data_IF_833886251666
#
_entry.id   IF_833886251666
#
_cell.length_a   1.000
_cell.length_b   1.000
_cell.length_c   1.000
_cell.angle_alpha   90.00
_cell.angle_beta   90.00
_cell.angle_gamma   90.00
#
_symmetry.space_group_name_H-M   'P 1'
#
loop_
_entity.id
_entity.type
_entity.pdbx_description
1 polymer ?
#
# COMPACT_ATOMS: atom_id res chain seq x y z
N UNK A 1 2.81 -22.50 37.54
CA UNK A 1 2.48 -20.78 37.34
C UNK A 1 2.74 -20.63 35.92
N UNK A 2 1.98 -20.30 35.13
CA UNK A 2 1.64 -19.70 33.92
C UNK A 2 2.09 -18.69 33.60
N UNK A 3 3.22 -17.78 33.83
CA UNK A 3 3.11 -16.31 33.21
C UNK A 3 2.52 -16.54 31.91
N UNK A 4 1.41 -16.03 31.21
CA UNK A 4 1.09 -15.57 30.04
C UNK A 4 1.82 -14.17 29.67
N UNK A 5 2.81 -14.53 28.87
CA UNK A 5 3.16 -13.88 28.04
C UNK A 5 2.56 -12.84 27.19
N UNK A 6 1.44 -12.01 27.69
CA UNK A 6 0.83 -10.87 27.63
C UNK A 6 1.36 -10.37 25.75
N UNK A 7 1.47 -10.63 25.16
CA UNK A 7 1.21 -10.15 24.04
C UNK A 7 1.20 -8.54 23.87
N UNK A 8 2.03 -8.01 23.82
CA UNK A 8 2.13 -6.35 23.75
C UNK A 8 1.90 -5.99 21.93
N UNK A 9 0.23 -6.32 21.98
CA UNK A 9 -0.06 -5.69 20.43
C UNK A 9 -0.23 -4.38 20.73
N UNK A 10 0.13 -3.73 20.26
CA UNK A 10 -0.26 -2.75 20.22
C UNK A 10 -1.94 -2.02 19.96
N UNK A 11 -2.56 -1.45 21.08
CA UNK A 11 -3.64 -0.93 21.11
C UNK A 11 -4.07 0.11 20.03
N UNK A 12 -4.89 0.05 19.25
CA UNK A 12 -5.51 0.77 18.35
C UNK A 12 -5.91 2.39 19.16
N UNK A 13 -5.34 3.44 18.55
CA UNK A 13 -5.41 5.19 18.77
C UNK A 13 -6.77 5.39 18.00
N UNK A 14 -7.74 5.86 19.21
CA UNK A 14 -8.48 6.74 18.69
C UNK A 14 -8.05 8.08 18.26
N UNK A 15 -8.70 8.42 16.71
CA UNK A 15 -8.34 9.80 16.42
C UNK A 15 -8.84 11.11 16.83
N UNK A 16 -9.39 10.87 17.14
CA UNK A 16 -10.82 12.10 18.02
C UNK A 16 -9.93 12.51 19.50
N UNK A 17 -9.50 11.32 19.76
CA UNK A 17 -8.98 11.35 21.29
C UNK A 17 -7.68 12.16 21.42
N UNK A 18 -7.37 12.00 20.01
CA UNK A 18 -5.33 12.52 19.62
C UNK A 18 -5.88 13.66 19.34
N UNK A 19 -7.11 14.08 18.80
CA UNK A 19 -7.20 15.30 17.86
C UNK A 19 -7.60 16.46 19.04
N UNK A 20 -8.10 15.90 20.24
CA UNK A 20 -8.33 16.82 21.49
C UNK A 20 -7.10 17.10 22.27
N UNK A 21 -6.61 15.78 22.00
CA UNK A 21 -4.93 16.02 23.27
C UNK A 21 -4.06 17.03 22.68
N UNK A 22 -4.06 16.85 21.68
CA UNK A 22 -3.04 18.11 20.58
C UNK A 22 -3.60 19.56 20.85
N UNK A 23 -5.03 19.71 20.61
CA UNK A 23 -5.86 20.84 19.87
C UNK A 23 -5.92 21.44 21.33
N UNK A 24 -6.14 20.49 23.11
CA UNK A 24 -5.83 21.02 23.92
C UNK A 24 -4.30 21.24 24.65
N UNK A 25 -3.05 20.61 24.24
CA UNK A 25 -1.87 20.92 24.61
C UNK A 25 -0.69 21.70 23.91
N UNK A 26 -1.18 21.75 22.69
CA UNK A 26 -0.39 22.91 21.94
C UNK A 26 -0.99 24.20 21.15
N UNK A 27 0.13 25.14 21.30
CA UNK A 27 -0.52 26.80 20.55
C UNK A 27 0.09 25.96 18.85
N UNK A 28 -0.41 27.62 18.31
CA UNK A 28 0.44 27.07 17.06
C UNK A 28 1.37 27.13 16.63
N UNK A 29 2.23 28.11 17.65
CA UNK A 29 3.84 27.43 17.36
C UNK A 29 4.05 26.10 17.77
N UNK A 30 3.71 26.09 18.68
CA UNK A 30 4.06 24.38 19.51
C UNK A 30 4.07 23.56 18.26
N UNK A 31 2.68 23.88 17.63
CA UNK A 31 2.32 22.74 16.57
C UNK A 31 3.16 22.61 15.49
N UNK A 32 3.63 24.10 14.87
CA UNK A 32 4.88 24.47 13.75
C UNK A 32 6.15 23.74 14.07
N UNK A 33 6.58 23.50 15.39
CA UNK A 33 7.84 23.13 15.79
C UNK A 33 7.35 21.03 15.99
N UNK A 34 6.12 20.96 16.52
CA UNK A 34 5.84 19.86 16.38
C UNK A 34 5.87 19.00 14.55
N UNK A 35 5.23 19.49 13.71
CA UNK A 35 5.46 19.47 12.34
C UNK A 35 6.56 19.23 11.88
N UNK A 36 7.56 20.22 12.63
CA UNK A 36 8.83 20.36 12.18
C UNK A 36 10.32 18.80 13.09
N UNK A 37 9.32 18.78 14.03
CA UNK A 37 10.20 17.33 14.76
C UNK A 37 9.60 15.97 13.60
N UNK A 38 8.39 15.87 13.30
CA UNK A 38 8.17 14.70 12.26
C UNK A 38 8.46 15.16 11.20
N UNK A 39 8.89 16.05 10.71
CA UNK A 39 9.48 16.08 9.06
C UNK A 39 8.58 16.56 8.48
N UNK A 40 7.11 17.24 8.77
CA UNK A 40 6.22 17.82 8.14
C UNK A 40 6.00 19.18 8.16
N UNK A 41 5.87 19.61 6.73
CA UNK A 41 6.03 20.90 6.19
C UNK A 41 4.49 21.39 6.44
N UNK A 42 4.24 22.47 8.07
CA UNK A 42 3.36 22.90 8.61
C UNK A 42 2.46 23.87 7.37
N UNK A 43 3.37 24.51 6.12
CA UNK A 43 2.67 25.39 5.44
C UNK A 43 1.77 24.61 4.56
N UNK A 44 2.02 23.57 3.76
CA UNK A 44 1.27 22.53 3.06
C UNK A 44 0.34 22.01 3.69
N UNK A 45 -0.11 21.55 5.23
CA UNK A 45 -1.21 21.43 6.01
C UNK A 45 -2.35 22.52 5.58
N UNK A 46 -3.51 21.56 4.85
CA UNK A 46 -4.88 21.97 4.61
C UNK A 46 -5.43 22.77 6.04
N UNK A 47 -6.10 23.96 5.47
CA UNK A 47 -6.64 24.49 6.65
C UNK A 47 -6.14 25.63 7.35
N UNK A 48 -7.06 27.01 7.67
CA UNK A 48 -6.53 27.98 8.32
C UNK A 48 -6.46 28.40 9.79
N UNK A 49 -7.02 27.54 10.42
CA UNK A 49 -7.32 27.27 12.19
C UNK A 49 -6.40 26.23 12.44
N UNK A 50 -5.92 26.34 13.80
CA UNK A 50 -5.46 25.41 14.50
C UNK A 50 -5.61 24.06 14.41
N UNK A 51 -7.32 23.88 15.13
CA UNK A 51 -7.80 22.75 14.59
C UNK A 51 -8.16 22.01 13.40
N UNK A 52 -7.94 22.55 12.50
CA UNK A 52 -8.18 21.80 10.90
C UNK A 52 -6.48 21.63 10.82
N UNK A 53 -5.38 21.92 10.99
CA UNK A 53 -3.80 21.86 10.91
C UNK A 53 -3.82 20.99 11.57
N UNK A 54 -4.48 20.25 12.83
CA UNK A 54 -4.07 19.35 13.85
C UNK A 54 -4.85 17.77 12.93
N UNK A 55 -5.92 18.23 12.75
CA UNK A 55 -6.77 17.33 12.15
C UNK A 55 -6.26 16.90 10.66
N UNK A 56 -5.51 17.71 9.82
CA UNK A 56 -4.61 16.87 8.48
C UNK A 56 -3.51 16.38 8.98
N UNK A 57 -2.71 17.17 10.09
CA UNK A 57 -1.61 16.15 10.52
C UNK A 57 -1.65 14.84 10.80
N UNK A 58 -2.88 14.58 11.54
CA UNK A 58 -3.52 13.25 12.19
C UNK A 58 -3.77 12.50 11.00
N UNK A 59 -4.77 12.97 9.61
CA UNK A 59 -5.00 12.25 8.99
C UNK A 59 -3.74 11.93 7.75
N UNK A 60 -2.63 12.72 7.74
CA UNK A 60 -1.50 12.53 7.33
C UNK A 60 -0.87 11.80 7.52
N UNK A 61 -0.78 11.38 8.68
CA UNK A 61 0.33 10.30 9.83
C UNK A 61 -0.68 8.92 9.78
N UNK A 62 -2.26 9.18 9.76
CA UNK A 62 -2.82 7.77 9.51
C UNK A 62 -3.07 7.13 8.34
N UNK A 63 -3.39 7.77 7.30
CA UNK A 63 -3.35 7.32 5.89
C UNK A 63 -1.82 6.78 5.62
N UNK A 64 -0.68 6.83 6.03
CA UNK A 64 0.15 6.32 6.16
C UNK A 64 0.97 5.43 6.85
N UNK A 65 -0.16 4.97 8.04
CA UNK A 65 0.03 3.99 9.38
C UNK A 65 0.91 3.88 10.14
N UNK A 66 1.17 5.63 9.95
CA UNK A 66 2.28 6.09 11.09
C UNK A 66 2.03 6.97 12.42
N UNK A 67 0.58 6.30 12.56
CA UNK A 67 0.40 7.42 13.50
C UNK A 67 1.10 7.45 14.86
N UNK A 68 1.61 5.84 15.17
CA UNK A 68 2.86 5.87 16.09
C UNK A 68 3.68 6.99 16.42
N UNK A 69 4.43 7.06 15.46
CA UNK A 69 5.66 8.49 15.43
C UNK A 69 4.87 9.85 15.18
N UNK A 70 3.77 10.46 15.16
CA UNK A 70 3.37 11.48 15.88
C UNK A 70 3.10 11.42 16.71
N UNK A 71 2.40 10.17 18.18
CA UNK A 71 2.44 10.00 18.66
C UNK A 71 3.32 10.04 19.49
N UNK A 72 4.49 9.61 19.61
CA UNK A 72 6.14 9.31 20.26
C UNK A 72 6.46 10.67 20.05
N UNK A 73 6.33 11.95 18.83
CA UNK A 73 7.20 13.39 19.45
C UNK A 73 6.36 13.66 19.82
N UNK A 74 4.90 13.55 19.84
CA UNK A 74 3.68 14.32 20.81
C UNK A 74 4.31 14.42 22.56
N UNK A 75 4.37 12.49 22.56
CA UNK A 75 4.70 12.47 24.22
C UNK A 75 5.81 12.75 24.28
N UNK A 76 7.09 12.93 23.47
CA UNK A 76 8.12 13.78 24.11
C UNK A 76 8.29 15.43 24.34
N UNK A 77 7.45 15.70 23.62
CA UNK A 77 7.52 17.38 23.59
C UNK A 77 6.31 17.74 24.98
N UNK A 78 5.61 16.48 24.90
CA UNK A 78 4.42 16.87 26.24
C UNK A 78 4.34 15.04 27.22
N UNK A 79 5.51 15.21 27.98
CA UNK A 79 5.62 13.93 28.81
C UNK A 79 4.67 13.78 29.99
N UNK A 80 3.59 14.90 30.13
CA UNK A 80 2.79 14.75 30.97
C UNK A 80 1.46 14.36 30.74
N UNK A 81 0.87 14.50 29.74
CA UNK A 81 -0.16 13.70 29.10
C UNK A 81 -0.33 12.40 29.18
N UNK A 82 -1.79 11.39 29.57
CA UNK A 82 -2.08 10.24 30.00
C UNK A 82 -2.08 9.64 29.01
N UNK A 83 -0.98 8.90 28.20
CA UNK A 83 -1.69 7.79 27.22
C UNK A 83 -2.47 7.36 26.97
N UNK A 84 -2.91 6.75 28.18
CA UNK A 84 -4.29 5.53 27.85
C UNK A 84 -5.22 6.13 28.08
N UNK A 85 -5.57 7.99 28.17
CA UNK A 85 -6.47 8.17 27.88
C UNK A 85 -6.83 8.50 25.91
N UNK A 86 -6.07 8.30 25.46
CA UNK A 86 -5.95 8.44 23.77
C UNK A 86 -5.99 7.12 23.00
N UNK A 87 -5.67 5.99 23.46
CA UNK A 87 -6.47 4.81 23.51
C UNK A 87 -7.82 4.12 23.08
N UNK A 88 -8.49 3.62 22.32
CA UNK A 88 -9.24 2.89 21.91
C UNK A 88 -9.53 1.71 22.94
N UNK A 89 -10.53 2.15 24.02
CA UNK A 89 -11.41 1.00 24.77
C UNK A 89 -11.61 0.20 23.95
N UNK A 90 -11.63 -1.25 23.67
CA UNK A 90 -12.68 -1.93 23.42
C UNK A 90 -14.71 -2.13 23.58
N UNK A 91 -14.69 -1.08 24.68
CA UNK A 91 -16.15 -0.41 24.65
C UNK A 91 -16.70 0.77 23.88
N UNK A 92 -15.35 1.52 22.86
CA UNK A 92 -15.99 2.32 21.68
C UNK A 92 -16.03 2.39 20.55
N UNK A 93 -16.08 0.66 20.12
CA UNK A 93 -16.75 0.20 18.80
C UNK A 93 -17.58 1.06 18.16
N UNK A 94 -17.79 1.78 17.32
CA UNK A 94 -18.72 1.98 15.96
C UNK A 94 -18.69 0.80 15.34
N UNK A 95 -20.46 0.19 15.37
CA UNK A 95 -20.20 -0.85 14.38
C UNK A 95 -20.31 -0.89 12.75
N UNK A 96 -20.61 0.81 12.57
CA UNK A 96 -20.42 1.48 11.13
C UNK A 96 -19.21 1.26 10.35
N UNK A 97 -17.80 1.36 11.00
CA UNK A 97 -16.89 1.59 10.85
C UNK A 97 -16.16 0.25 10.19
N UNK A 98 -16.52 -0.64 11.01
CA UNK A 98 -16.07 -2.02 10.33
C UNK A 98 -16.82 -2.80 8.88
N UNK A 99 -17.49 -2.02 8.23
CA UNK A 99 -18.02 -2.84 7.07
C UNK A 99 -17.28 -2.40 5.85
N UNK A 100 -16.15 -1.64 5.79
CA UNK A 100 -15.34 -0.99 4.59
C UNK A 100 -14.00 -1.68 4.65
N UNK A 101 -12.77 -2.01 5.87
CA UNK A 101 -11.87 -2.37 6.12
C UNK A 101 -12.26 -4.11 5.60
N UNK A 102 -11.98 -4.39 4.23
CA UNK A 102 -12.17 -5.85 4.09
C UNK A 102 -10.35 -5.82 4.84
N UNK A 103 -10.60 -7.00 5.94
CA UNK A 103 -9.37 -7.01 6.52
C UNK A 103 -8.06 -7.45 6.10
N UNK A 104 -7.40 -6.48 5.71
CA UNK A 104 -6.31 -6.80 4.69
C UNK A 104 -5.38 -7.08 6.19
N UNK A 105 -5.16 -6.98 7.40
CA UNK A 105 -4.17 -7.27 7.91
C UNK A 105 -4.55 -8.73 8.43
N UNK A 106 -5.39 -9.77 7.76
CA UNK A 106 -5.45 -10.87 7.99
C UNK A 106 -4.85 -12.03 6.49
N UNK A 107 -4.82 -11.15 5.76
CA UNK A 107 -4.29 -11.85 4.22
C UNK A 107 -2.53 -12.25 4.38
N UNK A 108 -1.66 -11.95 5.32
CA UNK A 108 -0.29 -11.98 5.65
C UNK A 108 0.09 -13.43 6.25
N UNK A 109 0.69 -14.36 5.97
CA UNK A 109 1.18 -15.21 6.26
C UNK A 109 1.51 -14.81 7.72
N UNK A 110 0.95 -15.50 8.86
CA UNK A 110 1.69 -15.38 10.34
C UNK A 110 2.99 -15.31 10.29
N UNK A 111 3.79 -16.05 9.92
CA UNK A 111 5.04 -16.03 9.96
C UNK A 111 6.02 -14.56 9.46
N UNK A 112 5.23 -14.37 8.18
CA UNK A 112 5.68 -12.81 8.14
C UNK A 112 4.80 -11.58 8.81
N UNK A 113 4.00 -11.63 9.35
CA UNK A 113 3.66 -10.62 10.63
C UNK A 113 4.68 -10.83 11.94
N UNK A 114 4.76 -12.26 12.33
CA UNK A 114 6.14 -12.47 13.28
C UNK A 114 7.27 -11.77 12.84
N UNK A 115 7.72 -12.27 11.54
CA UNK A 115 9.38 -11.44 11.18
C UNK A 115 9.42 -9.80 11.40
N UNK A 116 8.15 -8.78 10.97
CA UNK A 116 8.35 -7.60 10.97
C UNK A 116 8.17 -7.41 11.98
N UNK A 117 7.32 -7.57 13.15
CA UNK A 117 7.56 -7.69 14.81
C UNK A 117 8.44 -8.11 15.30
N UNK A 118 9.30 -8.68 14.95
CA UNK A 118 10.84 -9.53 15.40
C UNK A 118 11.81 -8.07 15.17
N UNK A 119 11.80 -8.17 13.84
CA UNK A 119 12.65 -7.10 13.57
C UNK A 119 12.63 -5.38 13.77
N UNK A 120 11.25 -4.89 13.94
CA UNK A 120 10.80 -3.94 15.33
C UNK A 120 11.09 -3.82 16.57
N UNK A 121 10.84 -5.05 17.04
CA UNK A 121 11.43 -5.83 18.33
C UNK A 121 13.08 -4.76 18.62
N UNK A 122 13.84 -5.90 17.31
CA UNK A 122 15.61 -5.59 17.27
C UNK A 122 15.73 -4.22 17.50
N UNK A 123 15.25 -3.53 16.58
CA UNK A 123 15.45 -2.21 16.55
C UNK A 123 15.02 -1.36 17.66
N UNK A 124 13.77 -1.34 18.18
CA UNK A 124 13.39 -0.62 19.81
C UNK A 124 14.96 -1.27 20.74
N UNK A 125 14.99 -2.56 20.50
CA UNK A 125 16.13 -3.00 21.34
C UNK A 125 17.61 -2.21 21.37
N UNK A 126 17.91 -2.02 20.16
CA UNK A 126 19.16 -1.14 19.89
C UNK A 126 18.97 0.21 20.44
N UNK A 127 17.81 1.06 20.21
CA UNK A 127 17.27 1.97 20.12
C UNK A 127 17.43 2.32 22.12
N UNK A 128 17.67 1.42 23.03
CA UNK A 128 17.42 1.16 24.65
C UNK A 128 19.06 0.96 24.78
N UNK A 129 19.74 0.43 23.71
CA UNK A 129 21.00 0.44 23.73
C UNK A 129 22.16 1.52 23.64
N UNK A 130 21.12 2.56 23.06
CA UNK A 130 22.51 3.70 22.37
C UNK A 130 22.93 4.82 23.34
N UNK A 131 22.90 4.45 24.60
CA UNK A 131 23.88 4.69 25.98
C UNK A 131 24.95 4.20 26.02
N UNK A 132 25.59 2.78 24.97
CA UNK A 132 26.65 2.91 24.93
C UNK A 132 27.64 3.05 23.81
N UNK A 133 28.84 3.07 23.96
CA UNK A 133 29.76 3.65 22.88
C UNK A 133 30.33 2.91 21.91
N UNK A 134 30.15 2.01 22.17
CA UNK A 134 30.21 0.85 20.87
C UNK A 134 28.74 0.73 20.33
N UNK A 135 27.95 0.92 20.78
CA UNK A 135 26.37 0.97 19.76
C UNK A 135 26.64 2.08 18.95
N UNK A 136 27.00 3.56 19.40
CA UNK A 136 26.29 4.81 19.21
C UNK A 136 27.47 4.08 17.76
N UNK A 137 28.79 3.98 18.08
CA UNK A 137 29.79 3.84 16.73
C UNK A 137 28.88 3.07 15.56
N UNK A 138 28.41 1.64 16.29
CA UNK A 138 28.06 1.11 15.03
C UNK A 138 27.04 2.31 14.17
N UNK A 139 26.05 2.66 15.05
CA UNK A 139 24.75 3.12 14.02
C UNK A 139 25.62 4.47 13.73
N UNK A 140 26.26 5.01 13.74
CA UNK A 140 27.15 6.22 13.09
C UNK A 140 27.48 5.65 11.52
N UNK A 141 28.30 4.74 11.95
CA UNK A 141 28.89 3.32 10.87
C UNK A 141 27.52 3.50 9.58
N UNK A 142 26.30 3.16 10.04
CA UNK A 142 25.42 2.48 8.94
C UNK A 142 23.98 3.36 9.27
N UNK A 143 24.67 5.04 9.54
CA UNK A 143 23.33 6.08 9.64
C UNK A 143 23.11 6.47 8.53
N UNK A 144 23.84 6.32 7.48
CA UNK A 144 23.43 6.94 5.74
C UNK A 144 22.65 5.54 5.42
N UNK A 145 22.75 3.82 5.66
CA UNK A 145 21.78 3.13 5.54
C UNK A 145 20.60 2.69 6.11
N UNK A 146 20.62 3.35 7.32
CA UNK A 146 19.04 3.31 7.84
C UNK A 146 18.30 4.35 7.73
N UNK A 147 18.89 5.62 6.90
CA UNK A 147 18.17 6.65 6.70
C UNK A 147 17.71 6.37 5.06
N UNK A 148 18.35 5.35 4.20
CA UNK A 148 17.75 5.49 3.10
C UNK A 148 17.39 3.85 3.12
N UNK A 149 16.93 2.95 4.11
CA UNK A 149 16.18 1.75 3.91
C UNK A 149 14.84 2.51 4.67
N UNK A 150 14.72 3.62 6.02
CA UNK A 150 13.52 3.68 5.73
C UNK A 150 12.94 4.81 5.16
N UNK A 151 13.54 5.43 4.34
CA UNK A 151 12.79 6.15 2.91
C UNK A 151 12.55 5.63 2.21
N UNK A 152 13.15 4.37 1.40
CA UNK A 152 12.83 3.34 0.69
C UNK A 152 11.46 2.29 0.66
N UNK A 153 11.24 2.32 2.42
CA UNK A 153 10.20 1.80 2.94
C UNK A 153 8.65 2.60 2.63
N UNK A 154 8.81 4.11 3.04
CA UNK A 154 7.89 4.83 2.82
C UNK A 154 7.76 4.99 1.33
N UNK A 155 8.54 5.32 0.96
CA UNK A 155 8.57 5.27 -1.10
C UNK A 155 7.87 4.21 -1.29
N UNK A 156 7.64 3.02 -0.81
CA UNK A 156 7.28 1.40 -1.22
C UNK A 156 6.09 1.58 -0.65
N UNK A 157 5.49 1.69 0.41
CA UNK A 157 4.41 1.85 0.90
C UNK A 157 3.23 3.13 0.27
N UNK A 158 3.95 4.04 -0.20
CA UNK A 158 3.23 5.41 -1.02
C UNK A 158 3.08 4.54 -2.57
N UNK A 159 4.20 4.24 -3.18
CA UNK A 159 3.45 3.49 -4.32
C UNK A 159 3.11 2.93 -4.41
N UNK A 160 2.90 1.91 -3.69
CA UNK A 160 1.60 0.45 -3.47
C UNK A 160 0.09 0.88 -3.30
N UNK A 161 0.01 1.94 -1.72
CA UNK A 161 -0.93 2.69 -1.67
C UNK A 161 -1.91 3.28 -2.58
N UNK A 162 -0.92 3.71 -4.14
CA UNK A 162 -1.35 5.05 -5.23
C UNK A 162 -2.06 4.04 -5.88
N UNK A 163 -0.82 2.55 -6.21
CA UNK A 163 -1.54 1.77 -7.55
C UNK A 163 -3.05 0.75 -6.78
N UNK A 164 -3.16 0.67 -5.90
CA UNK A 164 -4.39 0.03 -4.92
C UNK A 164 -5.45 1.53 -5.64
N UNK A 165 -5.18 2.32 -5.42
CA UNK A 165 -6.31 3.05 -5.20
C UNK A 165 -6.55 3.33 -6.92
N UNK A 166 -5.30 3.00 -7.38
CA UNK A 166 -5.99 2.87 -9.71
C UNK A 166 -6.50 1.67 -9.54
N UNK A 167 -6.33 0.67 -9.22
CA UNK A 167 -7.00 -0.55 -9.28
C UNK A 167 -8.47 -0.58 -8.71
N UNK A 168 -8.79 0.30 -7.43
CA UNK A 168 -10.39 0.80 -7.16
C UNK A 168 -10.86 1.58 -8.13
N UNK A 169 -10.01 2.21 -8.60
CA UNK A 169 -11.04 3.83 -9.40
C UNK A 169 -11.05 3.08 -10.88
N UNK A 170 -10.14 1.74 -11.35
CA UNK A 170 -10.67 1.03 -12.44
C UNK A 170 -12.17 0.07 -12.19
N UNK A 171 -12.32 -0.54 -11.22
CA UNK A 171 -13.59 -1.09 -10.85
C UNK A 171 -14.43 -0.35 -11.03
N UNK A 172 -14.49 0.99 -10.16
CA UNK A 172 -15.45 2.17 -10.28
C UNK A 172 -15.69 2.63 -11.67
N UNK A 173 -14.37 2.54 -12.84
CA UNK A 173 -14.61 3.26 -14.09
C UNK A 173 -15.25 2.11 -14.74
N UNK A 174 -15.05 0.98 -14.85
CA UNK A 174 -15.57 -0.34 -15.32
C UNK A 174 -17.15 -0.53 -15.01
N UNK A 175 -17.68 0.04 -14.12
CA UNK A 175 -18.86 0.31 -13.55
C UNK A 175 -19.87 1.49 -14.71
N UNK A 176 -19.26 2.36 -14.39
CA UNK A 176 -19.72 3.86 -15.31
C UNK A 176 -19.58 3.24 -16.94
N UNK A 177 -18.17 2.87 -17.47
CA UNK A 177 -18.36 2.50 -18.71
C UNK A 177 -19.67 1.27 -19.19
N UNK A 178 -19.56 0.46 -18.44
CA UNK A 178 -21.02 -0.52 -18.31
C UNK A 178 -21.75 0.51 -18.78
N UNK A 179 -22.66 0.79 -17.53
CA UNK A 179 -23.79 1.70 -17.76
C UNK A 179 -23.97 2.61 -18.36
N UNK A 180 -22.91 3.26 -18.99
CA UNK A 180 -22.64 4.73 -19.89
C UNK A 180 -23.01 3.88 -21.32
N UNK A 181 -22.83 2.31 -21.66
CA UNK A 181 -22.82 1.86 -22.86
C UNK A 181 -24.69 1.45 -22.95
N UNK A 182 -25.91 1.71 -21.89
CA UNK A 182 -26.98 1.22 -21.77
C UNK A 182 -27.76 2.67 -22.18
N UNK A 183 -27.19 3.68 -21.53
CA UNK A 183 -27.75 4.73 -22.03
C UNK A 183 -28.20 5.05 -23.75
N UNK A 184 -27.07 4.60 -24.77
CA UNK A 184 -27.42 3.95 -26.27
C UNK A 184 -28.32 3.77 -26.73
N UNK A 185 -29.14 2.88 -25.44
CA UNK A 185 -30.59 1.85 -25.80
C UNK A 185 -31.79 2.71 -24.81
N UNK A 186 -30.96 4.00 -24.01
CA UNK A 186 -32.40 4.52 -23.84
C UNK A 186 -33.03 3.92 -22.52
N UNK A 187 -32.22 3.43 -21.50
CA UNK A 187 -32.55 3.06 -20.55
C UNK A 187 -31.93 4.14 -19.35
N UNK A 188 -33.19 4.41 -18.97
CA UNK A 188 -33.51 5.78 -17.90
C UNK A 188 -32.62 5.44 -16.60
N UNK A 189 -32.84 3.76 -15.94
CA UNK A 189 -32.04 3.54 -14.90
C UNK A 189 -30.70 3.77 -14.86
N UNK A 190 -29.60 3.73 -16.32
CA UNK A 190 -28.48 4.05 -16.52
C UNK A 190 -27.94 5.46 -15.34
N UNK A 191 -28.57 6.60 -16.01
CA UNK A 191 -28.33 7.30 -15.60
C UNK A 191 -27.99 7.33 -13.88
N UNK A 192 -29.45 6.63 -12.99
CA UNK A 192 -29.52 6.16 -11.51
C UNK A 192 -28.23 5.74 -11.34
N UNK A 193 -27.67 5.21 -12.11
CA UNK A 193 -27.11 3.49 -11.48
C UNK A 193 -25.26 4.25 -11.70
N UNK A 194 -25.58 5.45 -12.62
CA UNK A 194 -24.24 5.99 -13.02
C UNK A 194 -23.87 7.23 -11.43
N UNK A 195 -25.05 7.77 -11.49
CA UNK A 195 -25.35 8.98 -10.08
C UNK A 195 -25.40 8.27 -8.45
N UNK A 196 -25.41 7.41 -8.56
CA UNK A 196 -24.99 6.18 -7.27
C UNK A 196 -23.20 6.13 -7.73
N UNK A 197 -22.93 5.48 -8.29
CA UNK A 197 -21.44 5.22 -8.67
C UNK A 197 -20.40 6.37 -8.48
N UNK A 198 -20.61 7.56 -9.28
CA UNK A 198 -20.20 8.69 -9.15
C UNK A 198 -19.16 9.19 -7.99
N UNK A 199 -20.10 9.09 -7.12
CA UNK A 199 -19.60 10.05 -5.86
C UNK A 199 -18.20 9.06 -5.38
N UNK A 200 -18.67 7.74 -5.33
CA UNK A 200 -17.16 6.87 -4.80
C UNK A 200 -15.94 6.89 -5.56
N UNK A 201 -16.12 7.10 -6.99
CA UNK A 201 -15.27 7.42 -7.66
C UNK A 201 -14.82 8.55 -7.25
N UNK A 202 -14.73 9.47 -6.80
CA UNK A 202 -14.93 10.95 -6.84
C UNK A 202 -14.02 10.64 -5.34
N UNK A 203 -14.59 10.32 -4.72
CA UNK A 203 -13.99 9.82 -3.62
C UNK A 203 -12.45 9.15 -3.55
N UNK A 204 -12.12 8.77 -4.67
CA UNK A 204 -11.10 7.54 -4.97
C UNK A 204 -9.93 8.34 -5.61
N UNK A 205 -10.77 9.30 -6.55
CA UNK A 205 -9.68 10.31 -6.91
C UNK A 205 -9.76 11.29 -6.03
N UNK A 206 -10.08 11.82 -4.91
CA UNK A 206 -9.54 12.56 -3.74
C UNK A 206 -8.64 12.35 -2.97
N UNK A 207 -8.45 10.55 -3.09
CA UNK A 207 -7.85 10.23 -1.93
C UNK A 207 -6.52 10.49 -2.68
N UNK A 208 -6.22 9.76 -4.12
CA UNK A 208 -5.27 9.76 -5.26
C UNK A 208 -4.57 10.78 -4.86
N UNK A 209 -5.44 12.11 -5.24
CA UNK A 209 -4.65 13.43 -5.15
C UNK A 209 -4.12 14.02 -3.70
N UNK A 210 -4.50 13.66 -2.73
CA UNK A 210 -4.63 14.12 -1.25
C UNK A 210 -3.12 12.75 -1.43
N UNK A 211 -2.81 11.79 -1.54
CA UNK A 211 -1.44 10.66 -1.67
C UNK A 211 -0.52 11.65 -2.68
N UNK A 212 -0.52 11.63 -3.70
CA UNK A 212 0.04 12.15 -4.39
C UNK A 212 0.92 13.71 -4.02
N UNK A 213 0.34 14.45 -2.73
CA UNK A 213 1.10 15.55 -2.35
C UNK A 213 1.89 14.81 -1.22
N UNK A 214 2.55 13.61 -1.32
CA UNK A 214 3.53 12.73 -0.69
C UNK A 214 4.84 13.56 -0.96
N UNK A 215 5.72 13.40 -0.56
CA UNK A 215 7.16 13.95 -0.79
C UNK A 215 7.52 12.58 -2.12
N UNK A 216 7.45 11.53 -1.95
CA UNK A 216 7.33 10.42 -2.99
C UNK A 216 7.21 11.00 -4.34
N UNK A 217 6.06 12.22 -4.74
CA UNK A 217 5.29 12.22 -5.75
C UNK A 217 5.69 13.89 -5.87
N UNK A 218 6.12 14.39 -4.89
CA UNK A 218 6.71 15.98 -5.26
C UNK A 218 7.62 16.34 -6.54
N UNK A 219 8.39 15.97 -7.03
CA UNK A 219 9.32 15.99 -8.17
C UNK A 219 8.69 15.86 -9.46
N UNK A 220 7.72 14.64 -9.67
CA UNK A 220 7.01 14.12 -11.00
C UNK A 220 5.95 14.19 -11.48
N UNK A 221 5.26 14.37 -10.65
CA UNK A 221 3.71 14.02 -11.05
C UNK A 221 2.18 14.45 -11.19
N UNK A 222 2.57 16.13 -11.39
CA UNK A 222 1.65 17.06 -11.28
C UNK A 222 0.71 16.86 -12.81
N UNK A 223 1.38 15.94 -13.47
CA UNK A 223 0.13 16.28 -14.59
C UNK A 223 -0.68 15.32 -14.55
N UNK A 224 -0.91 14.08 -14.14
CA UNK A 224 -2.03 13.07 -14.33
C UNK A 224 -2.85 13.82 -12.78
N UNK A 225 -2.04 13.84 -12.02
CA UNK A 225 -3.09 14.70 -10.76
C UNK A 225 -4.12 15.40 -11.27
N UNK A 226 -3.80 16.31 -12.02
CA UNK A 226 -4.21 17.87 -12.30
C UNK A 226 -5.00 16.64 -13.66
N UNK A 227 -4.93 15.82 -13.73
CA UNK A 227 -6.16 15.37 -15.19
C UNK A 227 -7.01 14.66 -14.44
N UNK A 228 -6.38 13.86 -13.29
CA UNK A 228 -7.82 13.32 -11.84
C UNK A 228 -8.51 14.30 -12.16
N UNK A 229 -8.07 15.55 -11.78
CA UNK A 229 -9.07 17.03 -11.44
C UNK A 229 -10.07 17.24 -12.03
N UNK A 230 -9.49 16.91 -13.53
CA UNK A 230 -10.07 17.72 -14.50
C UNK A 230 -11.80 16.87 -15.08
N UNK A 231 -10.97 15.24 -14.92
CA UNK A 231 -11.67 13.96 -14.99
C UNK A 231 -13.02 14.29 -13.99
N UNK A 232 -12.75 13.88 -12.33
CA UNK A 232 -13.39 14.55 -11.59
C UNK A 232 -14.57 15.77 -11.82
N UNK A 233 -14.49 16.76 -12.25
CA UNK A 233 -14.86 17.79 -12.50
C UNK A 233 -16.07 17.42 -13.40
N UNK A 234 -15.24 17.41 -15.03
CA UNK A 234 -16.18 16.74 -15.59
C UNK A 234 -16.93 15.91 -15.61
N UNK A 235 -16.50 15.01 -15.28
CA UNK A 235 -17.88 13.59 -15.07
C UNK A 235 -19.09 14.16 -13.83
N UNK A 236 -18.29 14.53 -12.93
CA UNK A 236 -19.50 15.12 -11.77
C UNK A 236 -20.73 16.27 -12.60
N UNK A 237 -20.15 17.32 -13.39
CA UNK A 237 -21.01 17.98 -14.12
C UNK A 237 -21.35 17.11 -15.21
N UNK A 238 -21.13 15.92 -15.89
CA UNK A 238 -22.21 15.45 -17.10
C UNK A 238 -22.87 14.59 -15.71
N UNK A 239 -22.88 14.31 -14.67
CA UNK A 239 -24.18 13.78 -13.80
C UNK A 239 -25.22 14.28 -13.31
N UNK A 240 -24.54 15.42 -13.19
CA UNK A 240 -25.77 16.63 -12.74
C UNK A 240 -26.95 16.80 -13.93
N UNK A 241 -26.59 16.92 -15.04
CA UNK A 241 -26.97 17.84 -16.26
C UNK A 241 -27.41 16.59 -16.97
N UNK A 242 -26.70 15.08 -16.85
CA UNK A 242 -27.20 14.51 -17.69
C UNK A 242 -26.84 14.31 -19.24
N UNK A 243 -25.61 14.90 -19.42
CA UNK A 243 -25.31 15.26 -20.71
C UNK A 243 -24.07 14.21 -20.99
N UNK A 244 -24.52 13.06 -21.98
CA UNK A 244 -23.84 12.16 -22.74
C UNK A 244 -22.87 12.57 -23.07
N UNK A 245 -22.42 13.50 -23.95
CA UNK A 245 -21.45 13.46 -24.19
C UNK A 245 -20.18 13.88 -23.53
N UNK A 246 -20.39 14.57 -22.19
CA UNK A 246 -19.69 15.19 -21.32
C UNK A 246 -19.15 13.86 -20.67
N UNK A 247 -20.11 12.97 -20.12
CA UNK A 247 -19.74 11.55 -19.58
C UNK A 247 -19.09 10.65 -20.38
N UNK A 248 -19.38 10.52 -21.85
CA UNK A 248 -18.56 9.82 -22.83
C UNK A 248 -17.12 10.61 -23.06
N UNK A 249 -16.73 11.90 -23.06
CA UNK A 249 -15.40 12.36 -22.62
C UNK A 249 -14.99 12.30 -21.83
N UNK A 250 -15.16 12.10 -20.15
CA UNK A 250 -14.65 11.98 -19.32
C UNK A 250 -14.18 10.83 -18.84
N UNK A 251 -15.05 9.79 -19.55
CA UNK A 251 -14.79 8.28 -19.51
C UNK A 251 -13.79 7.68 -19.86
N UNK A 252 -13.66 8.77 -21.44
CA UNK A 252 -12.32 8.36 -22.40
C UNK A 252 -11.11 8.87 -21.76
N UNK A 253 -11.37 10.18 -21.02
CA UNK A 253 -10.31 10.81 -20.50
C UNK A 253 -9.81 9.92 -19.23
N UNK A 254 -10.47 9.41 -18.41
CA UNK A 254 -10.08 8.40 -17.45
C UNK A 254 -9.46 6.98 -17.94
N UNK A 255 -9.93 6.48 -18.77
CA UNK A 255 -9.57 5.56 -19.60
C UNK A 255 -8.26 5.49 -20.30
N UNK A 256 -7.96 6.94 -20.73
CA UNK A 256 -6.58 6.94 -20.42
C UNK A 256 -5.22 6.90 -19.71
N UNK A 257 -5.72 7.34 -18.51
CA UNK A 257 -4.83 7.97 -17.07
C UNK A 257 -4.94 5.77 -16.57
N UNK A 258 -5.89 5.42 -16.82
CA UNK A 258 -6.25 3.97 -16.26
C UNK A 258 -5.11 3.30 -17.62
N UNK A 259 -5.22 3.25 -18.53
CA UNK A 259 -3.82 2.51 -19.27
C UNK A 259 -2.98 2.78 -19.39
N UNK A 260 -2.60 4.02 -18.85
CA UNK A 260 -0.91 4.49 -18.61
C UNK A 260 -0.07 4.43 -17.73
N UNK A 261 -1.49 4.76 -16.36
CA UNK A 261 -0.27 5.38 -14.68
C UNK A 261 -0.08 4.14 -14.01
N UNK A 262 -0.79 3.01 -14.13
CA UNK A 262 -1.09 1.69 -13.23
C UNK A 262 0.52 0.82 -13.45
N UNK A 263 1.13 0.88 -14.98
CA UNK A 263 1.95 0.25 -15.03
C UNK A 263 3.49 1.05 -15.05
N UNK A 264 3.03 2.22 -15.10
CA UNK A 264 4.68 3.14 -14.30
C UNK A 264 4.61 3.11 -13.04
N UNK A 265 3.41 3.52 -12.20
CA UNK A 265 3.48 3.80 -10.59
C UNK A 265 3.74 2.21 -10.77
N UNK A 266 3.58 0.87 -10.77
CA UNK A 266 4.23 -0.43 -10.80
C UNK A 266 5.76 -0.53 -11.07
N UNK A 267 6.67 0.05 -11.97
CA UNK A 267 7.60 -0.21 -12.64
C UNK A 267 8.13 0.70 -11.65
N UNK A 268 7.72 1.91 -10.68
CA UNK A 268 8.47 2.14 -9.72
C UNK A 268 8.20 1.61 -8.53
N UNK A 269 7.70 1.20 -8.04
CA UNK A 269 7.29 0.00 -7.25
C UNK A 269 8.51 -0.73 -7.04
N UNK A 270 8.46 -1.53 -8.26
CA UNK A 270 9.85 -2.61 -8.38
C UNK A 270 10.86 -2.15 -8.31
N UNK A 271 11.38 -0.43 -8.73
CA UNK A 271 12.15 -0.18 -8.89
C UNK A 271 12.84 0.57 -7.78
N UNK A 272 12.23 0.69 -6.51
CA UNK A 272 12.12 1.37 -5.09
C UNK A 272 12.40 -0.56 -4.42
N UNK A 273 11.52 -1.13 -4.61
CA UNK A 273 11.54 -2.44 -3.66
C UNK A 273 13.02 -3.07 -4.08
N UNK A 274 13.66 -3.40 -5.28
CA UNK A 274 14.99 -3.39 -5.55
C UNK A 274 16.12 -2.72 -4.96
N UNK A 275 15.93 -1.57 -5.09
CA UNK A 275 16.44 -0.51 -4.37
C UNK A 275 16.63 -0.95 -2.92
N UNK A 276 15.95 -1.21 -2.02
CA UNK A 276 15.50 -1.16 -0.88
C UNK A 276 16.78 -2.14 -0.13
N UNK A 277 17.85 -1.98 0.26
CA UNK A 277 18.58 -2.94 0.79
C UNK A 277 18.96 -3.60 2.14
N UNK A 278 17.39 -4.49 2.45
CA UNK A 278 17.64 -5.25 3.80
C UNK A 278 18.94 -5.90 4.33
N UNK A 279 19.44 -6.33 3.14
CA UNK A 279 20.54 -7.27 3.40
C UNK A 279 21.79 -6.19 4.17
N UNK A 280 21.73 -4.57 4.03
CA UNK A 280 22.87 -3.77 4.43
C UNK A 280 21.99 -3.17 5.86
N UNK A 281 20.66 -3.36 6.14
CA UNK A 281 20.48 -3.38 7.63
C UNK A 281 20.44 -4.78 8.59
N UNK A 282 20.76 -6.03 7.57
CA UNK A 282 21.30 -7.18 8.68
C UNK A 282 22.66 -7.39 8.46
N UNK A 283 23.32 -5.96 8.11
CA UNK A 283 25.09 -6.50 8.08
C UNK A 283 25.02 -5.27 9.23
N UNK A 284 24.54 -4.57 9.47
CA UNK A 284 24.19 -3.44 10.43
C UNK A 284 24.05 -4.46 11.62
N UNK A 285 22.98 -4.79 12.17
CA UNK A 285 22.65 -5.34 12.96
C UNK A 285 23.41 -6.44 13.43
N UNK A 286 24.10 -7.26 12.25
CA UNK A 286 25.18 -8.26 12.66
C UNK A 286 26.29 -7.47 13.50
N UNK A 287 26.66 -6.37 12.40
CA UNK A 287 27.65 -5.44 13.49
C UNK A 287 27.90 -4.90 14.62
N UNK A 288 26.55 -4.75 14.89
CA UNK A 288 26.10 -4.43 16.13
C UNK A 288 25.87 -5.63 17.26
N UNK A 289 25.50 -6.94 17.39
CA UNK A 289 25.55 -7.86 17.51
C UNK A 289 26.63 -8.59 18.48
N UNK A 290 27.58 -8.40 17.07
CA UNK A 290 28.93 -8.84 17.46
C UNK A 290 30.01 -7.98 18.74
N UNK A 291 29.78 -7.15 18.36
CA UNK A 291 30.20 -5.60 18.96
C UNK A 291 29.73 -5.91 20.92
N UNK A 292 28.26 -6.37 20.94
CA UNK A 292 27.55 -6.41 22.07
C UNK A 292 28.37 -7.56 22.46
N UNK A 293 28.31 -8.75 22.20
CA UNK A 293 28.74 -10.37 22.90
C UNK A 293 29.69 -10.18 23.56
N UNK A 294 31.11 -9.49 22.84
CA UNK A 294 32.34 -9.13 23.45
C UNK A 294 32.05 -8.63 24.44
N UNK A 295 31.08 -7.64 25.33
CA UNK A 295 31.25 -6.54 26.02
C UNK A 295 30.81 -6.78 27.41
N UNK A 296 29.81 -7.51 27.50
CA UNK A 296 28.86 -7.81 28.80
C UNK A 296 27.70 -8.82 29.04
N UNK A 297 27.19 -9.62 29.94
CA UNK A 297 26.70 -10.75 30.03
C UNK A 297 25.61 -10.31 30.48
N UNK A 298 24.93 -9.10 31.31
CA UNK A 298 23.90 -8.50 31.70
C UNK A 298 22.84 -8.11 30.80
N UNK A 299 22.72 -8.19 29.20
CA UNK A 299 22.27 -7.89 28.50
C UNK A 299 21.43 -8.98 27.51
N UNK A 300 21.42 -10.44 27.98
CA UNK A 300 21.72 -11.42 26.97
C UNK A 300 20.34 -11.04 26.53
N UNK A 301 18.69 -11.58 27.16
CA UNK A 301 17.89 -10.64 26.56
C UNK A 301 17.72 -9.62 25.18
N UNK A 302 18.32 -8.66 25.16
CA UNK A 302 18.45 -7.67 24.17
C UNK A 302 19.42 -7.81 23.25
N UNK A 303 20.37 -8.71 23.46
CA UNK A 303 21.24 -9.58 22.31
C UNK A 303 20.90 -10.56 21.53
N UNK A 304 19.64 -11.18 22.16
CA UNK A 304 18.91 -12.42 21.85
C UNK A 304 17.53 -11.73 20.53
N UNK A 305 16.94 -10.33 21.48
CA UNK A 305 16.57 -9.89 20.39
C UNK A 305 16.80 -9.19 18.92
N UNK A 306 18.00 -8.54 19.13
CA UNK A 306 18.56 -8.59 17.84
C UNK A 306 19.15 -9.27 17.19
N UNK A 307 19.44 -10.41 17.52
CA UNK A 307 19.83 -11.73 16.80
C UNK A 307 18.39 -12.26 15.90
N UNK A 308 17.48 -12.12 16.78
CA UNK A 308 16.06 -12.60 16.02
C UNK A 308 15.69 -11.65 15.05
N UNK A 309 15.87 -10.31 15.16
CA UNK A 309 15.89 -9.52 14.25
C UNK A 309 16.92 -9.70 12.96
N UNK A 310 17.72 -10.05 12.93
CA UNK A 310 18.53 -10.26 11.78
C UNK A 310 17.93 -11.46 11.01
N UNK A 311 17.52 -12.31 11.46
CA UNK A 311 16.92 -13.20 10.83
C UNK A 311 15.56 -13.33 10.02
N UNK A 312 15.03 -12.31 11.50
CA UNK A 312 13.48 -12.07 9.97
C UNK A 312 13.76 -11.14 9.29
N UNK A 313 14.85 -9.87 9.55
CA UNK A 313 14.80 -9.06 8.25
C UNK A 313 15.39 -9.73 7.02
N UNK A 314 16.18 -10.98 7.16
CA UNK A 314 16.68 -12.07 5.72
C UNK A 314 15.17 -12.39 5.12
N UNK A 315 14.59 -13.17 6.10
CA UNK A 315 13.10 -13.41 5.56
C UNK A 315 12.79 -12.63 4.81
N UNK A 316 12.53 -11.60 5.98
CA UNK A 316 11.48 -10.48 5.20
C UNK A 316 11.95 -10.16 3.73
N UNK A 317 13.04 -9.97 3.47
CA UNK A 317 13.74 -9.97 2.05
C UNK A 317 13.72 -10.64 0.97
N UNK A 318 13.81 -11.62 1.45
CA UNK A 318 13.55 -13.12 0.14
C UNK A 318 11.94 -12.89 -0.13
N UNK A 319 11.09 -12.69 1.38
CA UNK A 319 9.74 -12.81 0.83
C UNK A 319 9.17 -11.52 -0.03
N UNK A 320 9.80 -10.71 0.24
CA UNK A 320 9.56 -8.84 -0.60
C UNK A 320 9.71 -9.51 -1.84
N UNK A 321 11.30 -9.42 -2.22
CA UNK A 321 11.73 -10.02 -3.80
C UNK A 321 10.67 -11.32 -4.27
N UNK A 322 10.35 -12.37 -3.88
CA UNK A 322 9.46 -13.52 -4.34
C UNK A 322 8.06 -12.65 -4.62
N UNK A 323 7.63 -12.07 -3.78
CA UNK A 323 5.90 -11.14 -3.90
C UNK A 323 6.08 -9.78 -5.22
N UNK A 324 7.21 -8.87 -4.94
CA UNK A 324 7.41 -8.17 -6.23
C UNK A 324 7.35 -8.89 -7.63
N UNK A 325 9.03 -9.88 -7.69
CA UNK A 325 8.73 -10.56 -8.77
C UNK A 325 7.48 -11.15 -9.40
N UNK A 326 6.41 -12.07 -8.47
CA UNK A 326 4.94 -12.59 -8.79
C UNK A 326 4.22 -11.66 -9.22
N UNK A 327 3.96 -9.91 -8.35
CA UNK A 327 2.94 -9.00 -8.41
C UNK A 327 3.21 -8.83 -10.10
N UNK A 328 4.42 -8.28 -10.25
CA UNK A 328 5.33 -7.51 -11.78
C UNK A 328 4.57 -8.98 -12.48
N UNK A 329 4.58 -10.14 -12.20
CA UNK A 329 4.79 -11.26 -13.70
C UNK A 329 3.07 -10.90 -14.17
N UNK A 330 2.60 -10.78 -13.00
CA UNK A 330 0.84 -10.91 -12.79
C UNK A 330 0.58 -9.14 -13.63
N UNK A 331 1.17 -8.25 -13.41
CA UNK A 331 0.70 -6.93 -13.85
C UNK A 331 1.24 -7.19 -15.83
N UNK A 332 1.98 -7.74 -15.57
CA UNK A 332 2.58 -8.05 -17.17
C UNK A 332 1.01 -8.82 -18.25
N UNK A 333 0.96 -9.77 -17.41
CA UNK A 333 -0.01 -10.56 -17.82
C UNK A 333 -1.62 -10.04 -17.85
N UNK A 334 -1.82 -8.90 -17.04
CA UNK A 334 -2.55 -7.92 -17.13
C UNK A 334 -2.57 -7.29 -17.80
N UNK A 335 -1.86 -6.36 -18.06
CA UNK A 335 -1.66 -5.53 -18.99
C UNK A 335 -1.94 -5.90 -20.52
N UNK A 336 -1.50 -7.12 -20.71
CA UNK A 336 -2.06 -8.00 -22.26
C UNK A 336 -3.15 -8.49 -22.43
N UNK A 337 -3.87 -8.82 -20.94
CA UNK A 337 -5.10 -9.48 -21.02
C UNK A 337 -6.08 -8.17 -21.20
N UNK A 338 -5.52 -6.67 -20.69
CA UNK A 338 -6.68 -5.48 -21.29
C UNK A 338 -6.56 -5.33 -22.64
N UNK A 339 -4.98 -5.37 -23.18
CA UNK A 339 -4.92 -5.08 -24.50
C UNK A 339 -5.44 -5.59 -25.47
N UNK A 340 -6.33 -7.09 -25.30
CA UNK A 340 -6.70 -7.69 -26.21
C UNK A 340 -8.60 -8.19 -26.15
N UNK A 341 -8.99 -7.64 -24.42
CA UNK A 341 -10.43 -7.86 -24.12
C UNK A 341 -11.35 -6.58 -25.03
N UNK A 342 -10.65 -5.65 -25.34
CA UNK A 342 -11.32 -5.24 -26.14
C UNK A 342 -11.61 -5.41 -27.52
N UNK A 343 -10.82 -6.27 -28.40
CA UNK A 343 -10.98 -6.93 -29.46
C UNK A 343 -11.72 -8.04 -29.34
N UNK A 344 -11.71 -8.97 -28.39
CA UNK A 344 -12.05 -9.89 -27.87
C UNK A 344 -13.76 -9.44 -27.95
N UNK A 345 -14.21 -8.71 -26.88
CA UNK A 345 -15.31 -7.82 -26.62
C UNK A 345 -16.31 -7.12 -27.71
N UNK A 346 -15.53 -7.00 -29.08
CA UNK A 346 -15.80 -6.83 -30.69
C UNK A 346 -15.85 -7.88 -31.41
N UNK A 347 -15.91 -9.06 -30.95
CA UNK A 347 -15.75 -10.83 -31.71
C UNK A 347 -14.38 -10.63 -32.76
N UNK A 348 -13.53 -9.63 -32.67
CA UNK A 348 -12.18 -9.48 -33.53
C UNK A 348 -11.00 -10.65 -32.49
N UNK A 349 -11.08 -11.66 -32.69
CA UNK A 349 -10.51 -12.90 -32.10
C UNK A 349 -9.01 -13.11 -32.78
N UNK A 350 -8.29 -12.12 -33.87
CA UNK A 350 -7.41 -12.57 -34.17
C UNK A 350 -6.19 -11.69 -33.45
N UNK A 351 -6.97 -10.93 -32.53
CA UNK A 351 -5.39 -10.15 -31.53
C UNK A 351 -5.46 -11.08 -30.33
N UNK A 352 -6.28 -11.80 -30.14
CA UNK A 352 -6.52 -12.61 -28.95
C UNK A 352 -5.56 -13.96 -29.60
N UNK A 353 -5.42 -14.28 -30.28
CA UNK A 353 -4.77 -15.51 -31.13
C UNK A 353 -3.00 -15.25 -31.32
N UNK A 354 -3.23 -13.89 -31.66
CA UNK A 354 -1.31 -13.52 -31.70
C UNK A 354 -0.63 -13.45 -30.04
N UNK A 355 -2.04 -12.48 -29.47
CA UNK A 355 -1.86 -12.54 -28.04
C UNK A 355 -1.48 -13.65 -27.31
N UNK A 356 -2.26 -15.04 -27.50
CA UNK A 356 -1.88 -16.20 -26.15
C UNK A 356 -0.35 -17.03 -26.71
N UNK A 357 0.23 -16.50 -27.68
CA UNK A 357 1.16 -16.72 -28.12
C UNK A 357 2.29 -16.15 -26.95
N UNK A 358 2.00 -15.27 -26.38
CA UNK A 358 2.43 -14.38 -25.75
C UNK A 358 1.92 -14.76 -23.75
N UNK A 359 1.04 -14.76 -23.42
CA UNK A 359 0.21 -15.15 -22.05
C UNK A 359 -0.04 -16.27 -22.15
N UNK A 360 -0.31 -17.41 -22.66
CA UNK A 360 0.14 -18.97 -22.55
C UNK A 360 1.36 -19.06 -21.87
N UNK A 361 2.50 -18.77 -22.10
CA UNK A 361 4.11 -19.09 -21.70
C UNK A 361 4.37 -18.34 -20.54
N UNK A 362 3.87 -17.38 -20.07
CA UNK A 362 3.70 -16.21 -18.90
C UNK A 362 2.93 -16.78 -17.99
N UNK A 363 2.22 -17.23 -18.58
CA UNK A 363 1.02 -17.83 -17.32
C UNK A 363 1.19 -19.32 -17.26
N UNK A 364 2.06 -20.19 -17.78
CA UNK A 364 2.27 -20.86 -17.31
C UNK A 364 3.66 -21.22 -16.83
N UNK A 365 4.34 -20.53 -16.61
CA UNK A 365 5.46 -20.60 -15.94
C UNK A 365 5.25 -20.19 -14.57
N UNK A 366 4.15 -19.27 -14.01
CA UNK A 366 3.43 -18.78 -13.02
C UNK A 366 2.78 -20.23 -12.32
N UNK A 367 2.03 -20.59 -13.16
CA UNK A 367 1.02 -21.67 -12.43
C UNK A 367 2.21 -22.93 -12.04
N UNK A 368 3.22 -23.30 -12.85
CA UNK A 368 3.99 -24.23 -12.63
C UNK A 368 5.23 -24.31 -11.55
N UNK A 369 5.51 -23.37 -11.44
CA UNK A 369 6.02 -22.73 -9.68
C UNK A 369 5.38 -22.43 -8.55
N UNK A 370 3.81 -23.18 -8.82
CA UNK A 370 3.17 -23.30 -7.46
C UNK A 370 2.31 -24.30 -7.76
N UNK A 371 2.48 -25.27 -8.49
CA UNK A 371 2.35 -26.87 -9.02
C UNK A 371 0.98 -26.96 -7.90
N UNK A 372 0.69 -27.63 -7.07
CA UNK A 372 -0.69 -27.95 -6.78
C UNK A 372 -1.41 -26.84 -6.19
N UNK A 373 -1.30 -25.91 -6.12
CA UNK A 373 -1.95 -24.95 -5.77
C UNK A 373 -3.58 -24.86 -6.35
N UNK A 374 -4.49 -24.73 -5.55
CA UNK A 374 -5.60 -25.05 -6.33
C UNK A 374 -6.57 -23.78 -7.37
N UNK A 375 -5.43 -22.57 -7.42
CA UNK A 375 -5.73 -21.55 -8.10
C UNK A 375 -5.05 -22.23 -9.22
N UNK A 376 -3.78 -22.96 -9.32
CA UNK A 376 -3.18 -22.98 -10.09
C UNK A 376 -3.84 -24.19 -11.33
N UNK A 377 -4.39 -25.05 -10.87
CA UNK A 377 -5.14 -26.16 -11.18
C UNK A 377 -6.38 -25.71 -11.97
N UNK A 378 -7.09 -24.81 -11.50
CA UNK A 378 -8.03 -24.33 -11.98
C UNK A 378 -7.31 -23.12 -13.39
N UNK A 379 -6.53 -22.12 -13.02
CA UNK A 379 -6.17 -21.84 -14.22
C UNK A 379 -5.56 -22.68 -15.26
N UNK A 380 -4.45 -23.36 -14.64
CA UNK A 380 -4.35 -24.33 -15.93
C UNK A 380 -4.94 -25.32 -16.95
N UNK A 381 -6.60 -25.95 -15.78
CA UNK A 381 -8.09 -26.45 -16.54
C UNK A 381 -8.41 -25.29 -17.49
N UNK A 382 -8.14 -23.96 -16.94
CA UNK A 382 -9.02 -22.66 -17.86
C UNK A 382 -8.03 -22.57 -19.23
N UNK A 383 -6.55 -22.68 -19.29
CA UNK A 383 -5.90 -22.46 -20.19
C UNK A 383 -5.90 -24.19 -21.01
N UNK A 384 -6.41 -24.95 -20.93
CA UNK A 384 -6.29 -26.19 -21.46
C UNK A 384 -7.40 -26.34 -22.58
N UNK A 385 -8.62 -25.33 -22.24
CA UNK A 385 -9.43 -25.57 -23.14
C UNK A 385 -9.91 -24.41 -23.67
N UNK A 386 -9.23 -23.20 -23.02
CA UNK A 386 -9.37 -21.76 -23.80
C UNK A 386 -8.27 -21.93 -25.67
N UNK A 387 -6.98 -23.22 -25.21
CA UNK A 387 -6.15 -22.95 -26.48
C UNK A 387 -6.85 -24.00 -28.05
N UNK A 388 -7.59 -24.71 -27.20
CA UNK A 388 -8.10 -25.54 -28.83
C UNK A 388 -9.79 -25.01 -29.28
N UNK A 389 -9.97 -24.06 -28.74
CA UNK A 389 -10.81 -23.33 -28.90
C UNK A 389 -10.30 -21.98 -29.68
N UNK A 390 -9.47 -21.29 -29.60
CA UNK A 390 -8.07 -20.39 -30.24
C UNK A 390 -7.84 -21.31 -31.62
N UNK A 391 -7.24 -22.49 -31.57
CA UNK A 391 -7.02 -23.52 -32.80
C UNK A 391 -7.91 -23.83 -34.03
N UNK A 392 -8.74 -23.87 -33.05
CA UNK A 392 -10.00 -24.31 -33.67
C UNK A 392 -10.80 -23.63 -34.43
N UNK A 393 -10.44 -22.04 -34.10
CA UNK A 393 -11.48 -20.68 -34.50
C UNK A 393 -12.65 -20.81 -33.85
N UNK A 394 -13.53 -21.04 -32.79
CA UNK A 394 -14.20 -21.34 -31.89
C UNK A 394 -14.61 -20.50 -31.28
N UNK A 395 -14.97 -19.08 -31.61
CA UNK A 395 -15.62 -17.78 -31.93
C UNK A 395 -16.45 -18.01 -30.50
N UNK A 396 -17.27 -18.17 -30.64
CA UNK A 396 -18.40 -18.04 -29.62
C UNK A 396 -17.85 -18.59 -27.74
N UNK A 397 -17.47 -19.87 -28.45
CA UNK A 397 -16.74 -20.53 -27.20
C UNK A 397 -15.44 -19.63 -26.60
N UNK A 398 -14.29 -18.87 -27.53
CA UNK A 398 -13.47 -18.49 -27.21
C UNK A 398 -13.76 -17.55 -26.45
N UNK A 399 -14.71 -16.34 -26.39
CA UNK A 399 -14.95 -15.43 -25.58
C UNK A 399 -15.56 -15.43 -24.26
N UNK A 400 -16.32 -16.95 -24.41
CA UNK A 400 -16.78 -17.12 -22.72
C UNK A 400 -15.54 -17.82 -21.57
N UNK A 401 -14.60 -18.45 -22.57
CA UNK A 401 -13.38 -19.63 -22.42
C UNK A 401 -12.17 -18.38 -22.15
N UNK A 402 -12.05 -16.88 -23.10
CA UNK A 402 -11.25 -15.92 -22.37
C UNK A 402 -11.82 -15.16 -21.26
N UNK A 403 -12.77 -15.20 -20.99
CA UNK A 403 -13.30 -14.37 -20.25
C UNK A 403 -13.19 -14.83 -18.64
N UNK A 404 -12.86 -16.09 -18.71
CA UNK A 404 -12.77 -17.47 -17.29
C UNK A 404 -11.89 -17.33 -17.17
N UNK A 405 -10.71 -17.45 -18.11
CA UNK A 405 -9.08 -17.10 -17.80
C UNK A 405 -8.69 -16.14 -17.13
N UNK A 406 -9.75 -15.09 -17.63
CA UNK A 406 -9.14 -13.75 -17.42
C UNK A 406 -9.88 -13.20 -15.79
N UNK A 407 -10.24 -13.99 -15.41
CA UNK A 407 -11.39 -13.92 -13.89
C UNK A 407 -10.96 -14.69 -13.35
N UNK A 408 -10.02 -15.99 -13.51
CA UNK A 408 -8.74 -16.58 -12.83
C UNK A 408 -7.41 -15.75 -12.47
N UNK A 409 -6.84 -15.32 -14.05
CA UNK A 409 -5.69 -14.86 -13.42
C UNK A 409 -6.09 -13.23 -13.15
N UNK A 410 -7.28 -12.35 -12.72
CA UNK A 410 -7.71 -11.19 -11.81
C UNK A 410 -7.60 -11.25 -11.00
N UNK A 411 -8.06 -13.15 -10.18
CA UNK A 411 -8.28 -13.22 -8.92
C UNK A 411 -7.35 -13.34 -8.29
N UNK A 412 -6.15 -14.35 -8.71
CA UNK A 412 -4.77 -14.48 -8.18
C UNK A 412 -3.75 -12.99 -8.33
N UNK A 413 -3.91 -12.40 -9.40
CA UNK A 413 -3.22 -11.26 -9.42
C UNK A 413 -3.86 -10.11 -8.03
N UNK A 414 -5.16 -10.19 -7.75
CA UNK A 414 -5.25 -9.07 -6.79
C UNK A 414 -4.88 -9.98 -5.62
N UNK A 415 -5.05 -11.30 -5.27
CA UNK A 415 -4.54 -11.93 -4.04
C UNK A 415 -3.16 -11.58 -3.81
N UNK A 416 -2.26 -11.99 -4.79
CA UNK A 416 -0.67 -11.28 -4.73
C UNK A 416 -0.46 -9.85 -4.50
N UNK A 417 -1.39 -8.93 -5.00
CA UNK A 417 -1.42 -7.39 -4.74
C UNK A 417 -1.92 -7.36 -3.22
N UNK A 418 -2.65 -7.67 -2.64
CA UNK A 418 -3.10 -7.65 -1.23
C UNK A 418 -2.11 -8.16 -0.38
N UNK A 419 -1.72 -9.77 -0.50
CA UNK A 419 -0.23 -9.73 0.10
C UNK A 419 0.69 -9.04 0.13
N UNK A 420 1.05 -8.39 -0.98
CA UNK A 420 2.25 -7.35 -1.10
C UNK A 420 1.78 -5.90 -0.49
N UNK A 421 0.49 -5.50 -0.49
CA UNK A 421 0.13 -4.60 0.32
C UNK A 421 0.09 -4.43 1.55
N UNK A 422 -0.30 -5.56 2.43
CA UNK A 422 -0.08 -6.18 3.75
C UNK A 422 1.23 -6.27 4.37
N UNK A 423 2.53 -7.10 3.24
CA UNK A 423 3.32 -6.61 3.49
C UNK A 423 4.60 -5.19 3.92
N UNK A 424 3.70 -4.40 2.34
CA UNK A 424 4.32 -2.86 2.08
C UNK A 424 4.01 -2.04 4.10
N UNK A 425 2.68 -2.50 4.20
CA UNK A 425 2.16 -1.88 5.17
C UNK A 425 2.89 -2.68 6.67
N UNK A 426 3.04 -3.64 6.80
CA UNK A 426 3.66 -3.98 8.11
C UNK A 426 5.74 -3.89 7.93
N UNK A 427 6.35 -4.02 6.89
CA UNK A 427 7.27 -3.44 6.89
C UNK A 427 7.66 -2.07 7.27
N UNK A 428 6.67 -0.97 6.97
CA UNK A 428 6.65 0.15 7.68
C UNK A 428 6.56 0.29 8.93
N UNK A 429 6.20 -0.62 10.21
CA UNK A 429 6.51 -0.70 11.31
C UNK A 429 7.94 -0.54 11.99
N UNK A 430 8.68 -1.45 10.50
CA UNK A 430 10.34 -1.45 10.95
C UNK A 430 10.76 -0.04 10.37
N UNK A 431 10.14 0.12 9.68
CA UNK A 431 10.78 1.80 9.04
C UNK A 431 10.18 2.98 10.06
N UNK A 432 9.35 3.16 10.73
CA UNK A 432 9.09 3.61 12.34
C UNK A 432 10.11 3.83 13.15
N UNK A 433 10.82 2.23 13.34
CA UNK A 433 11.33 1.68 14.51
C UNK A 433 12.63 2.44 14.16
N UNK A 434 12.79 2.50 12.90
CA UNK A 434 14.76 2.99 12.01
C UNK A 434 14.49 4.55 12.33
N UNK A 435 12.99 5.07 12.23
CA UNK A 435 13.23 6.19 12.48
C UNK A 435 12.98 6.91 13.67
N UNK A 436 12.46 6.17 14.42
CA UNK A 436 12.87 6.56 16.37
C UNK A 436 14.46 6.47 16.75
N UNK A 437 14.97 5.21 16.00
CA UNK A 437 16.71 5.22 16.23
C UNK A 437 17.59 6.19 15.75
N UNK A 438 17.07 6.64 14.79
CA UNK A 438 17.61 7.67 14.04
C UNK A 438 17.70 9.21 14.30
N UNK A 439 15.87 9.45 15.52
CA UNK A 439 15.92 10.29 15.55
C UNK A 439 16.73 10.32 17.29
N UNK A 440 16.45 9.30 17.96
CA UNK A 440 17.05 9.35 19.40
C UNK A 440 18.62 9.35 19.59
N UNK A 441 19.07 8.94 18.45
CA UNK A 441 21.00 9.14 17.79
C UNK A 441 21.36 10.35 17.94
N UNK A 442 20.63 11.53 17.04
CA UNK A 442 21.16 13.12 16.50
C UNK A 442 20.52 13.50 18.18
N UNK A 443 20.24 13.40 19.17
CA UNK A 443 19.74 14.31 20.98
C UNK A 443 21.04 13.74 21.14
#
# INVERSE_FOLDING_TARGET
MTDSAESSQEKPVDPRKLLRAIDESFNMEDLRDLCFNVQVDFDNLEGAVKKHKIRELILHFDQRRRINVLITAFLEVRPHIDFDAIILTTEDEDPTASRIQIHQADILPQQDKSNTMIASKSFSAIVRMLTREDVRTAVVTFQTDFQAASQQIEQMNDYKQIHDLFQILETQHDLISRDQKRLANDDDMAWEDIAMAEPELQAKINDMVTLSKSKTFAEGNVRWVNQLETIKERLHTAVESDDLKALESGVSLLDRVLNRHPTRINAQLVAVASALRLDNLERAITTISSSLAEADVTMDSMIDEVQSGKSALAGLDERLKALVREHNAWQTIDDEIRRVKAAVSQNNFEELEYAWDDLKPMTQELVEAHGEAKWALDLSSAMAQLEPAIEQQLNSKMRRLFMRYHTFVGHRFRAVDLELLSLCTELQRVGEQIDLLLRQFNK
#
